data_IF_554328801675
#
_entry.id   IF_554328801675
#
_cell.length_a   1.000
_cell.length_b   1.000
_cell.length_c   1.000
_cell.angle_alpha   90.00
_cell.angle_beta   90.00
_cell.angle_gamma   90.00
#
_symmetry.space_group_name_H-M   'P 1'
#
loop_
_entity.id
_entity.type
_entity.pdbx_description
1 polymer ?
#
# COMPACT_ATOMS: atom_id res chain seq x y z
N UNK A 1 1.06 -71.62 10.41
CA UNK A 1 0.83 -70.71 11.68
C UNK A 1 1.33 -69.39 11.43
N UNK A 2 1.86 -69.19 10.76
CA UNK A 2 2.50 -67.66 10.39
C UNK A 2 1.86 -66.86 9.64
N UNK A 3 0.52 -67.14 8.68
CA UNK A 3 -0.58 -66.32 8.12
C UNK A 3 -1.63 -65.64 9.18
N UNK A 4 -1.49 -65.81 10.14
CA UNK A 4 -3.10 -65.33 10.74
C UNK A 4 -2.16 -64.23 11.96
N UNK A 5 -0.84 -63.86 11.60
CA UNK A 5 0.19 -62.93 12.90
C UNK A 5 0.32 -61.67 12.03
N UNK A 6 0.12 -61.54 10.68
CA UNK A 6 0.23 -60.54 9.65
C UNK A 6 -1.11 -59.90 9.22
N UNK A 7 -1.89 -60.48 9.61
CA UNK A 7 -3.35 -60.26 9.30
C UNK A 7 -4.17 -59.07 10.79
N UNK A 8 -3.31 -59.38 12.26
CA UNK A 8 -3.32 -58.59 12.90
C UNK A 8 -2.61 -57.45 13.38
N UNK A 9 -1.45 -57.24 12.78
CA UNK A 9 -0.80 -55.93 12.87
C UNK A 9 -1.30 -54.94 11.92
N UNK A 10 -1.84 -55.53 10.91
CA UNK A 10 -2.69 -54.49 9.70
C UNK A 10 -3.45 -53.73 10.08
N UNK A 11 -4.48 -54.26 10.89
CA UNK A 11 -5.99 -53.92 11.70
C UNK A 11 -5.41 -52.63 12.62
N UNK A 12 -4.26 -53.17 13.65
CA UNK A 12 -4.33 -51.97 14.90
C UNK A 12 -3.91 -50.47 14.14
N UNK A 13 -3.52 -49.99 12.63
CA UNK A 13 -3.24 -48.86 12.67
C UNK A 13 -4.32 -47.99 11.62
N UNK A 14 -6.00 -48.22 12.35
CA UNK A 14 -6.95 -47.30 11.30
C UNK A 14 -7.42 -46.66 12.90
N UNK A 15 -6.64 -45.88 13.32
CA UNK A 15 -6.87 -45.12 14.92
C UNK A 15 -7.96 -43.67 13.51
N UNK A 16 -9.62 -43.81 13.55
CA UNK A 16 -10.37 -43.08 12.87
C UNK A 16 -9.63 -41.57 13.94
N UNK A 17 -10.45 -40.31 13.46
CA UNK A 17 -9.91 -39.00 14.09
C UNK A 17 -11.40 -39.36 14.84
N UNK A 18 -11.36 -38.90 16.45
CA UNK A 18 -12.70 -38.73 17.33
C UNK A 18 -13.15 -37.47 16.56
N UNK A 19 -14.62 -37.37 16.72
CA UNK A 19 -15.24 -36.03 16.36
C UNK A 19 -15.15 -34.74 17.29
N UNK A 20 -14.45 -34.96 18.45
CA UNK A 20 -14.02 -33.79 19.59
C UNK A 20 -12.75 -33.61 19.43
N UNK A 21 -12.05 -34.42 18.41
CA UNK A 21 -10.52 -33.93 18.14
C UNK A 21 -10.53 -32.90 17.05
N UNK A 22 -11.69 -33.10 16.05
CA UNK A 22 -11.81 -32.44 15.00
C UNK A 22 -12.68 -31.45 15.40
N UNK A 23 -13.19 -30.95 16.21
CA UNK A 23 -14.16 -29.92 16.87
C UNK A 23 -13.20 -28.96 17.60
N UNK A 24 -11.88 -29.33 17.99
CA UNK A 24 -10.71 -28.50 18.71
C UNK A 24 -9.96 -28.18 17.55
N UNK A 25 -9.97 -28.88 16.51
CA UNK A 25 -8.93 -28.23 15.51
C UNK A 25 -9.69 -27.42 14.94
N UNK A 26 -11.29 -27.27 14.56
CA UNK A 26 -11.32 -26.81 14.13
C UNK A 26 -11.42 -25.09 14.89
N UNK A 27 -11.66 -25.29 16.48
CA UNK A 27 -11.79 -23.90 16.93
C UNK A 27 -10.38 -23.36 16.83
N UNK A 28 -9.49 -24.16 17.46
CA UNK A 28 -7.86 -23.76 17.27
C UNK A 28 -7.49 -23.16 16.21
N UNK A 29 -7.84 -23.17 14.83
CA UNK A 29 -7.60 -22.59 13.40
C UNK A 29 -8.81 -21.67 13.69
N UNK A 30 -9.88 -21.64 13.75
CA UNK A 30 -11.26 -20.16 14.04
C UNK A 30 -10.28 -19.18 14.68
N UNK A 31 -9.86 -19.68 15.98
CA UNK A 31 -8.98 -18.28 16.64
C UNK A 31 -8.03 -17.55 16.08
N UNK A 32 -6.54 -18.76 15.74
CA UNK A 32 -5.75 -18.08 14.79
C UNK A 32 -5.69 -17.33 13.49
N UNK A 33 -6.66 -17.69 12.92
CA UNK A 33 -7.27 -16.75 11.86
C UNK A 33 -8.03 -15.56 11.88
N UNK A 34 -8.54 -15.37 13.26
CA UNK A 34 -9.11 -13.93 13.63
C UNK A 34 -7.51 -13.05 13.90
N UNK A 35 -6.68 -13.77 14.62
CA UNK A 35 -5.53 -12.78 15.23
C UNK A 35 -4.74 -12.56 13.96
N UNK A 36 -4.47 -13.92 12.95
CA UNK A 36 -4.09 -13.38 11.40
C UNK A 36 -4.40 -12.02 11.02
N UNK A 37 -5.78 -11.90 10.98
CA UNK A 37 -6.00 -10.70 9.84
C UNK A 37 -5.99 -9.60 10.28
N UNK A 38 -6.17 -9.00 11.60
CA UNK A 38 -5.91 -8.03 12.11
C UNK A 38 -4.41 -7.75 11.94
N UNK A 39 -3.46 -8.48 11.97
CA UNK A 39 -2.24 -8.31 11.94
C UNK A 39 -1.83 -7.70 9.89
N UNK A 40 -2.08 -8.24 9.37
CA UNK A 40 -2.30 -8.01 7.87
C UNK A 40 -2.78 -6.53 7.91
N UNK A 41 -4.12 -6.26 8.04
CA UNK A 41 -4.73 -5.10 7.65
C UNK A 41 -3.49 -4.13 8.01
N UNK A 42 -3.15 -3.83 9.54
CA UNK A 42 -2.52 -2.75 10.07
C UNK A 42 -0.95 -2.67 8.88
N UNK A 43 -0.53 -4.01 8.52
CA UNK A 43 0.46 -3.98 7.72
C UNK A 43 0.27 -3.64 6.16
N UNK A 44 -0.64 -3.83 5.63
CA UNK A 44 -1.91 -3.25 4.54
C UNK A 44 -1.16 -1.66 4.43
N UNK A 45 -2.12 -1.64 5.42
CA UNK A 45 -2.33 0.33 6.08
C UNK A 45 -1.02 1.21 6.15
N UNK A 46 -0.06 0.88 6.57
CA UNK A 46 1.42 0.93 6.88
C UNK A 46 2.36 1.39 5.71
N UNK A 47 2.12 0.04 4.42
CA UNK A 47 2.44 -0.50 3.19
C UNK A 47 2.10 1.01 2.25
N UNK A 48 0.31 1.23 2.48
CA UNK A 48 0.56 2.34 1.64
C UNK A 48 0.38 3.85 2.07
N UNK A 49 0.04 4.02 3.31
CA UNK A 49 0.85 5.08 4.31
C UNK A 49 2.46 5.54 3.80
N UNK A 50 3.12 4.35 3.16
CA UNK A 50 4.89 4.31 2.88
C UNK A 50 4.86 4.79 1.62
N UNK A 51 4.02 4.27 0.68
CA UNK A 51 4.05 4.07 -0.91
C UNK A 51 2.97 5.76 -1.43
N UNK A 52 2.23 6.24 -0.29
CA UNK A 52 1.88 7.31 -0.56
C UNK A 52 3.00 8.78 -0.34
N UNK A 53 3.35 8.54 1.23
CA UNK A 53 5.05 9.26 0.79
C UNK A 53 5.90 9.32 -0.16
N UNK A 54 6.23 8.43 -0.88
CA UNK A 54 7.12 7.83 -1.98
C UNK A 54 6.51 8.57 -3.11
N UNK A 55 5.09 8.99 -3.33
CA UNK A 55 4.87 9.15 -4.35
C UNK A 55 4.68 10.85 -4.21
N UNK A 56 4.16 11.62 -2.80
CA UNK A 56 4.30 12.69 -3.25
C UNK A 56 5.26 13.48 -3.09
N UNK A 57 6.40 12.59 -3.12
CA UNK A 57 7.95 13.25 -2.82
C UNK A 57 8.27 13.20 -4.66
N UNK A 58 7.87 12.02 -5.40
CA UNK A 58 8.02 11.86 -6.61
C UNK A 58 7.21 12.79 -7.48
N UNK A 59 6.09 13.25 -6.93
CA UNK A 59 5.03 13.52 -7.77
C UNK A 59 5.81 15.07 -7.82
N UNK A 60 6.04 15.73 -6.42
CA UNK A 60 7.32 16.95 -6.06
C UNK A 60 7.78 17.03 -7.13
N UNK A 61 9.19 15.82 -7.00
CA UNK A 61 9.80 15.86 -8.01
C UNK A 61 9.83 16.64 -9.74
N UNK A 62 8.99 15.79 -9.75
CA UNK A 62 8.50 15.67 -11.49
C UNK A 62 7.97 17.35 -11.79
N UNK A 63 6.81 17.61 -10.60
CA UNK A 63 6.90 19.42 -10.65
C UNK A 63 7.82 20.03 -10.94
N UNK A 64 8.82 19.68 -10.32
CA UNK A 64 10.60 20.69 -10.57
C UNK A 64 11.17 20.15 -11.46
N UNK A 65 10.83 19.40 -12.25
CA UNK A 65 11.89 18.89 -13.76
C UNK A 65 10.76 19.55 -14.09
N UNK A 66 9.12 19.57 -14.56
CA UNK A 66 8.78 20.29 -15.26
C UNK A 66 9.12 21.66 -15.61
N UNK A 67 9.18 22.33 -14.43
CA UNK A 67 9.77 23.90 -14.13
C UNK A 67 11.24 23.85 -14.89
N UNK A 68 11.81 22.64 -14.37
CA UNK A 68 13.30 23.08 -14.95
C UNK A 68 13.29 23.42 -17.01
N UNK A 69 12.14 22.16 -17.57
CA UNK A 69 11.81 22.28 -18.71
C UNK A 69 11.38 23.57 -19.63
N UNK A 70 10.15 23.69 -18.63
CA UNK A 70 9.40 24.26 -19.34
C UNK A 70 9.23 26.13 -18.67
N UNK A 71 10.57 26.03 -17.85
CA UNK A 71 10.67 27.60 -17.26
C UNK A 71 9.24 28.51 -16.18
N UNK A 72 8.49 27.77 -16.45
CA UNK A 72 6.81 27.09 -15.74
C UNK A 72 6.45 26.84 -15.33
N UNK A 73 5.66 26.46 -13.94
CA UNK A 73 5.04 25.48 -12.97
C UNK A 73 4.25 25.05 -13.57
N UNK A 74 3.70 23.70 -13.41
CA UNK A 74 2.38 23.11 -14.28
C UNK A 74 1.28 23.66 -13.93
N UNK A 75 0.18 23.71 -14.10
CA UNK A 75 -1.18 24.39 -13.37
C UNK A 75 -2.48 23.12 -13.27
N UNK A 76 -1.74 22.22 -13.41
CA UNK A 76 -2.43 20.82 -13.07
C UNK A 76 -1.38 19.42 -12.78
N UNK A 77 -1.84 18.74 -12.40
CA UNK A 77 -0.76 17.57 -12.32
C UNK A 77 -0.97 16.75 -13.32
N UNK A 78 -2.27 16.61 -14.30
CA UNK A 78 -1.86 15.90 -15.58
C UNK A 78 -1.05 16.29 -16.86
N UNK A 79 -0.61 17.83 -17.00
CA UNK A 79 0.21 18.26 -17.47
C UNK A 79 1.55 17.24 -17.40
N UNK A 80 1.81 16.42 -16.20
CA UNK A 80 3.04 15.74 -16.19
C UNK A 80 3.29 14.54 -16.27
N UNK A 81 1.98 13.75 -17.05
CA UNK A 81 1.67 12.76 -17.96
C UNK A 81 1.49 12.65 -19.03
N UNK A 82 1.24 13.85 -19.68
CA UNK A 82 0.93 14.25 -20.92
C UNK A 82 1.90 14.67 -21.71
N UNK A 83 2.56 13.65 -22.67
CA UNK A 83 3.53 13.56 -23.39
C UNK A 83 3.61 14.53 -24.56
N UNK A 84 4.26 15.85 -24.72
CA UNK A 84 4.35 16.88 -25.27
C UNK A 84 4.88 16.98 -26.92
N UNK A 85 4.61 17.00 -27.86
CA UNK A 85 5.42 16.96 -28.91
C UNK A 85 6.36 15.64 -28.81
N UNK A 86 8.09 15.62 -29.32
CA UNK A 86 9.05 14.68 -28.79
C UNK A 86 9.71 14.36 -27.77
N UNK A 87 8.63 14.80 -26.64
CA UNK A 87 9.00 14.60 -25.32
C UNK A 87 8.35 14.16 -24.35
N UNK A 88 9.04 13.08 -23.78
CA UNK A 88 8.57 11.75 -23.03
C UNK A 88 7.45 12.59 -21.70
N UNK A 89 6.67 11.86 -21.27
CA UNK A 89 5.73 12.36 -19.81
C UNK A 89 6.93 11.99 -18.73
N UNK A 90 7.21 13.51 -18.20
CA UNK A 90 7.66 13.55 -17.04
C UNK A 90 7.56 12.77 -15.87
N UNK A 91 6.24 12.09 -15.72
CA UNK A 91 5.81 10.79 -14.78
C UNK A 91 5.24 10.03 -15.10
N UNK A 92 5.72 8.73 -14.70
CA UNK A 92 4.98 7.45 -16.10
C UNK A 92 4.33 7.28 -15.22
N UNK A 93 3.20 5.93 -15.71
CA UNK A 93 2.26 5.53 -14.91
C UNK A 93 0.47 6.37 -15.31
N UNK A 94 1.16 7.44 -16.15
CA UNK A 94 -0.87 7.57 -16.39
C UNK A 94 -1.71 8.17 -15.64
N UNK A 95 -2.56 8.06 -15.82
CA UNK A 95 -3.46 8.52 -14.62
C UNK A 95 -3.51 8.03 -13.09
N UNK A 96 -3.17 6.63 -13.41
CA UNK A 96 -2.93 5.68 -11.97
C UNK A 96 -1.89 6.24 -11.78
N UNK A 97 -0.67 7.29 -11.74
CA UNK A 97 0.30 7.71 -10.58
C UNK A 97 -0.40 9.27 -10.38
N UNK A 98 -1.34 9.93 -10.36
CA UNK A 98 -2.19 10.78 -10.08
C UNK A 98 -2.94 10.32 -9.08
N UNK A 99 -3.29 9.14 -8.83
CA UNK A 99 -4.35 8.56 -7.38
C UNK A 99 -3.24 7.94 -6.46
N UNK A 100 -4.13 8.13 -5.30
CA UNK A 100 -3.08 7.53 -3.81
C UNK A 100 -3.66 6.34 -3.53
N UNK A 101 -2.84 5.40 -2.89
CA UNK A 101 -2.90 4.14 -2.39
C UNK A 101 -4.78 4.04 -2.01
N UNK A 102 -5.70 4.87 -1.57
CA UNK A 102 -6.78 4.80 -1.27
C UNK A 102 -7.77 5.29 -2.37
N UNK A 103 -7.47 5.52 -3.55
CA UNK A 103 -8.12 5.98 -4.79
C UNK A 103 -7.94 7.82 -4.76
N UNK A 104 -7.96 8.42 -4.05
CA UNK A 104 -8.12 10.06 -4.17
C UNK A 104 -7.03 10.72 -4.93
N UNK A 105 -7.31 10.78 -5.78
CA UNK A 105 -6.68 12.03 -6.45
C UNK A 105 -5.47 12.92 -5.52
N UNK A 106 -4.28 12.92 -6.48
CA UNK A 106 -3.43 13.68 -5.36
C UNK A 106 -3.78 15.41 -5.32
N UNK A 107 -3.62 16.30 -4.28
CA UNK A 107 -3.77 17.46 -4.33
C UNK A 107 -2.75 18.36 -4.60
N UNK A 108 -2.23 19.40 -5.26
CA UNK A 108 -1.39 20.40 -6.12
C UNK A 108 -1.71 21.39 -5.36
N UNK A 109 -0.57 21.97 -4.43
CA UNK A 109 -0.82 23.60 -4.08
C UNK A 109 0.83 24.17 -4.27
N UNK A 110 0.42 25.24 -4.58
CA UNK A 110 2.06 26.13 -4.95
C UNK A 110 1.38 27.73 -4.45
N UNK A 111 2.64 27.78 -3.64
CA UNK A 111 2.39 29.26 -3.05
C UNK A 111 4.09 29.81 -3.49
N UNK A 112 4.01 30.58 -4.21
CA UNK A 112 5.50 31.36 -4.98
C UNK A 112 6.37 30.30 -5.56
N UNK A 113 7.65 29.79 -4.69
CA UNK A 113 8.65 28.62 -4.56
C UNK A 113 7.99 27.53 -4.24
N UNK A 114 7.02 27.50 -3.23
CA UNK A 114 6.94 26.41 -2.25
C UNK A 114 5.53 25.80 -2.99
N UNK A 115 5.75 24.54 -3.30
CA UNK A 115 5.22 23.19 -3.69
C UNK A 115 5.06 22.34 -2.89
N UNK A 116 3.80 22.14 -2.92
CA UNK A 116 3.31 20.94 -1.58
C UNK A 116 2.30 19.90 -2.42
N UNK A 117 2.36 18.77 -2.57
CA UNK A 117 1.46 17.64 -2.90
C UNK A 117 1.00 16.80 -1.52
N UNK A 118 0.12 16.43 -2.08
CA UNK A 118 -1.13 15.93 -0.60
C UNK A 118 -1.58 14.68 -0.86
N UNK A 119 -1.71 13.61 0.05
CA UNK A 119 -2.27 12.78 -0.40
C UNK A 119 -3.93 13.05 1.14
N UNK A 120 -5.01 12.57 0.45
CA UNK A 120 -5.58 12.60 1.25
C UNK A 120 -5.82 11.47 2.71
N UNK A 121 -4.71 10.15 2.40
CA UNK A 121 -4.87 9.31 3.29
C UNK A 121 -6.04 8.08 3.34
N UNK A 122 -5.86 7.85 4.70
CA UNK A 122 -7.11 6.55 4.59
C UNK A 122 -8.34 6.86 4.45
N UNK A 123 -8.64 8.41 5.00
CA UNK A 123 -10.27 8.91 4.95
C UNK A 123 -10.50 9.38 3.94
N UNK A 124 -9.65 9.31 2.86
CA UNK A 124 -10.07 10.19 1.74
C UNK A 124 -10.77 11.49 1.43
N UNK A 125 -10.41 12.42 2.90
CA UNK A 125 -10.65 13.91 3.27
C UNK A 125 -9.56 14.38 3.44
N UNK A 126 -9.42 15.64 2.78
CA UNK A 126 -8.08 16.78 2.43
C UNK A 126 -8.62 17.61 4.26
N UNK A 127 -7.50 18.26 4.37
CA UNK A 127 -7.46 18.94 5.62
C UNK A 127 -7.54 18.51 7.31
N UNK A 128 -7.19 16.82 7.25
CA UNK A 128 -6.87 16.42 8.76
C UNK A 128 -5.81 16.17 8.74
N UNK A 129 -5.59 15.44 10.05
CA UNK A 129 -4.32 14.70 10.30
C UNK A 129 -3.80 13.41 9.38
N UNK A 130 -4.89 12.49 8.84
CA UNK A 130 -4.57 11.65 8.01
C UNK A 130 -3.82 12.06 6.68
N UNK A 131 -4.04 13.44 6.35
CA UNK A 131 -2.92 13.98 5.11
C UNK A 131 -1.23 13.45 5.07
N UNK A 132 -1.02 13.31 4.29
CA UNK A 132 0.18 13.10 3.61
C UNK A 132 0.92 14.30 3.16
N UNK A 133 1.66 14.90 3.48
CA UNK A 133 2.02 16.22 3.12
C UNK A 133 3.49 16.11 2.39
N UNK A 134 3.90 16.12 1.30
CA UNK A 134 5.34 16.29 1.07
C UNK A 134 6.43 17.54 1.63
N UNK A 135 5.70 18.84 2.15
CA UNK A 135 6.13 19.66 2.98
C UNK A 135 6.73 19.06 4.62
N UNK A 136 5.52 18.38 4.90
CA UNK A 136 5.68 17.83 6.46
C UNK A 136 6.94 16.32 6.51
N UNK A 137 6.84 16.17 5.02
CA UNK A 137 8.03 14.72 5.18
C UNK A 137 9.73 15.54 5.48
N UNK A 138 9.62 16.45 3.93
CA UNK A 138 11.09 17.02 4.41
C UNK A 138 11.67 17.29 5.38
N UNK A 139 10.78 17.76 6.25
CA UNK A 139 10.77 18.56 7.51
C UNK A 139 11.41 17.36 8.85
N UNK A 140 10.61 16.19 9.00
CA UNK A 140 11.10 15.28 9.59
C UNK A 140 12.20 14.37 9.31
N UNK A 141 12.67 14.60 7.96
CA UNK A 141 13.96 14.23 7.58
C UNK A 141 15.08 15.43 8.19
N UNK A 142 15.19 16.27 8.36
CA UNK A 142 16.45 17.26 8.54
C UNK A 142 15.86 17.54 9.96
N UNK A 143 15.69 16.75 10.73
CA UNK A 143 15.46 16.90 12.59
C UNK A 143 16.39 15.42 13.27
N UNK A 144 17.03 14.79 12.05
CA UNK A 144 18.49 13.75 12.47
C UNK A 144 19.90 14.57 12.30
#
# INVERSE_FOLDING_TARGET
MQKREENAAVAAMRAGFTLIEILVAVAIIGILGTVATMSITKNLEKAKATAARDAVNNIKGAVMNYYIQNKKYPTDLRQLIEASGDDEAILEGGEGALEDPWGSEYKYERSGKKIVVISAGPDMEFGNDDDIRSDKIASANNKN
#
